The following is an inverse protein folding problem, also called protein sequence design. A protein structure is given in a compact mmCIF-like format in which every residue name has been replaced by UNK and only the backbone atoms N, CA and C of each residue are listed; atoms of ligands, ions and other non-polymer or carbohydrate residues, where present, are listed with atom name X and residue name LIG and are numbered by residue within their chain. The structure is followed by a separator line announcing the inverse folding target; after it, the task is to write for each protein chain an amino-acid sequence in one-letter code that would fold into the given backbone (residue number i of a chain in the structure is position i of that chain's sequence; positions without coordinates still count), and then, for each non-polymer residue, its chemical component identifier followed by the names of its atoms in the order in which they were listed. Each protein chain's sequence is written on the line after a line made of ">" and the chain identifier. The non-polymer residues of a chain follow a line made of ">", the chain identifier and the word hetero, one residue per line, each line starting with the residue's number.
data_IF_082807035390
#
_entry.id   IF_082807035390
#
_cell.length_a   1.000
_cell.length_b   1.000
_cell.length_c   1.000
_cell.angle_alpha   90.00
_cell.angle_beta   90.00
_cell.angle_gamma   90.00
#
_symmetry.space_group_name_H-M   'P 1'
#
loop_
_entity.id
_entity.type
_entity.pdbx_description
1 polymer ?
#
# COMPACT_ATOMS: atom_id res chain seq x y z
N UNK A 1 -8.23 8.39 12.09
CA UNK A 1 -8.07 9.30 10.91
C UNK A 1 -8.80 10.16 10.44
N UNK A 2 -9.65 9.90 9.59
CA UNK A 2 -10.44 10.73 9.78
C UNK A 2 -10.75 12.07 10.36
N UNK A 3 -11.62 11.66 11.70
CA UNK A 3 -11.62 12.45 12.75
C UNK A 3 -10.41 13.46 13.48
N UNK A 4 -9.19 12.65 13.10
CA UNK A 4 -8.21 13.78 12.96
C UNK A 4 -7.39 14.82 12.16
N UNK A 5 -8.01 14.00 10.72
CA UNK A 5 -7.67 15.09 9.27
C UNK A 5 -8.89 16.33 9.17
N UNK A 6 -10.35 16.24 9.81
CA UNK A 6 -11.14 16.99 10.49
C UNK A 6 -10.70 17.96 11.22
N UNK A 7 -10.21 17.60 12.67
CA UNK A 7 -9.82 18.14 13.37
C UNK A 7 -8.80 19.38 13.45
N UNK A 8 -7.79 18.59 12.75
CA UNK A 8 -6.27 19.12 11.83
C UNK A 8 -6.56 20.38 11.07
N UNK A 9 -7.35 20.04 10.10
CA UNK A 9 -8.11 21.36 8.83
C UNK A 9 -6.94 21.82 7.93
N UNK A 10 -5.88 21.57 8.06
CA UNK A 10 -4.33 22.23 7.52
C UNK A 10 -3.95 21.83 6.29
N UNK A 11 -4.17 23.06 5.30
CA UNK A 11 -3.69 22.56 3.90
C UNK A 11 -2.10 21.98 3.53
N UNK A 12 -0.98 21.75 4.47
CA UNK A 12 -0.01 21.44 4.58
C UNK A 12 0.11 20.42 4.88
N UNK A 13 -1.37 19.58 5.98
CA UNK A 13 -1.24 18.14 6.36
C UNK A 13 -2.06 17.30 5.96
N UNK A 14 -1.49 15.42 5.14
CA UNK A 14 -2.09 15.03 4.51
C UNK A 14 -1.60 13.54 5.11
N UNK A 15 -2.27 12.55 4.75
CA UNK A 15 -1.92 10.80 4.83
C UNK A 15 -1.27 10.34 4.18
N UNK A 16 -0.64 9.59 4.27
CA UNK A 16 0.45 8.36 3.60
C UNK A 16 -0.70 7.45 4.18
N UNK A 17 -1.10 6.51 2.74
CA UNK A 17 -1.80 5.58 2.64
C UNK A 17 -1.05 4.46 2.83
N UNK A 18 -0.67 3.78 3.56
CA UNK A 18 -0.11 2.26 3.44
C UNK A 18 -1.19 1.19 3.34
N UNK A 19 -1.29 0.82 2.01
CA UNK A 19 -2.85 0.00 1.68
C UNK A 19 -2.49 -1.27 2.73
N UNK A 20 -1.19 -2.22 3.08
CA UNK A 20 -1.40 -3.44 3.91
C UNK A 20 -2.13 -3.19 5.12
N UNK A 21 -1.75 -2.19 5.91
CA UNK A 21 -2.29 -2.02 7.03
C UNK A 21 -3.13 -2.29 7.78
N UNK A 22 -4.42 -1.40 6.82
CA UNK A 22 -5.79 -1.32 7.22
C UNK A 22 -6.14 -2.65 6.60
N UNK A 23 -6.02 -3.14 5.37
CA UNK A 23 -6.80 -4.31 5.46
C UNK A 23 -6.10 -5.76 5.65
N UNK A 24 -4.43 -6.30 6.45
CA UNK A 24 -3.67 -7.16 6.80
C UNK A 24 -4.25 -6.90 8.55
N UNK A 25 -4.43 -6.06 8.88
CA UNK A 25 -4.39 -6.03 10.68
C UNK A 25 -5.97 -5.84 11.09
N UNK A 26 -6.61 -4.99 10.23
CA UNK A 26 -7.88 -4.52 10.72
C UNK A 26 -9.21 -5.40 9.77
N UNK A 27 -9.10 -6.08 8.93
CA UNK A 27 -10.32 -6.25 7.82
C UNK A 27 -10.41 -5.41 6.83
N UNK A 28 -10.16 -4.08 6.97
CA UNK A 28 -10.89 -2.96 6.04
C UNK A 28 -10.43 -3.36 4.45
N UNK A 29 -11.37 -2.76 3.77
CA UNK A 29 -11.27 -3.40 2.18
C UNK A 29 -10.60 -1.68 1.68
N UNK A 30 -10.07 -1.75 0.38
CA UNK A 30 -8.97 -1.04 -0.06
C UNK A 30 -10.09 0.04 -0.48
N UNK A 31 -10.73 -0.25 -1.26
CA UNK A 31 -12.48 0.85 -1.24
C UNK A 31 -12.72 1.69 0.01
N UNK A 32 -13.06 1.05 1.44
CA UNK A 32 -13.30 1.45 2.34
C UNK A 32 -12.43 2.33 2.67
N UNK A 33 -11.62 2.28 3.10
CA UNK A 33 -10.01 2.58 2.81
C UNK A 33 -10.19 4.05 2.15
N UNK A 34 -9.72 4.12 0.73
CA UNK A 34 -9.72 4.72 0.06
C UNK A 34 -10.84 5.81 0.11
N UNK A 35 -11.98 5.50 0.07
CA UNK A 35 -13.15 6.39 -0.53
C UNK A 35 -13.70 7.12 1.11
N UNK A 36 -13.16 7.09 1.63
CA UNK A 36 -13.01 7.89 3.49
C UNK A 36 -12.00 8.88 3.11
N UNK A 37 -10.76 8.55 3.15
CA UNK A 37 -9.23 9.20 2.75
C UNK A 37 -9.05 9.25 1.49
N UNK A 38 -9.50 9.78 0.44
CA UNK A 38 -9.01 9.83 -1.02
C UNK A 38 -8.68 11.20 -1.16
N UNK A 39 -9.10 12.42 -0.60
CA UNK A 39 -9.18 14.05 -0.80
C UNK A 39 -8.02 14.41 0.23
N UNK A 40 -7.42 13.53 1.08
CA UNK A 40 -6.40 13.73 2.29
C UNK A 40 -5.18 12.88 1.95
N UNK A 41 -5.17 11.89 0.81
CA UNK A 41 -3.80 11.27 0.53
C UNK A 41 -2.83 11.71 -0.12
N UNK A 42 -1.68 11.70 0.13
CA UNK A 42 -0.62 12.62 -0.37
C UNK A 42 0.25 11.58 -0.89
N UNK A 43 0.50 10.60 -0.19
CA UNK A 43 1.49 9.66 -0.68
C UNK A 43 0.86 7.99 -0.29
N UNK A 44 1.71 7.21 -1.13
CA UNK A 44 1.28 5.61 -1.12
C UNK A 44 2.58 4.90 -0.66
N UNK A 45 1.92 3.99 0.40
CA UNK A 45 2.81 2.77 0.41
C UNK A 45 2.54 1.58 -0.02
N UNK A 46 3.21 0.67 -0.33
CA UNK A 46 2.57 -0.65 -1.07
C UNK A 46 3.70 -1.94 -0.26
N UNK A 47 3.31 -2.97 0.33
CA UNK A 47 3.74 -3.76 0.00
C UNK A 47 2.81 -5.47 -0.01
N UNK A 48 3.25 -6.55 -0.11
CA UNK A 48 2.24 -7.66 -0.41
C UNK A 48 3.08 -8.51 0.66
N UNK A 49 2.22 -9.52 1.31
CA UNK A 49 2.19 -10.29 1.74
C UNK A 49 1.24 -11.62 1.91
N UNK A 50 1.13 -12.29 2.90
CA UNK A 50 0.09 -13.56 2.66
C UNK A 50 0.11 -14.13 4.18
N UNK A 51 -0.76 -14.69 4.88
CA UNK A 51 -1.19 -15.25 5.96
C UNK A 51 -0.44 -16.73 6.01
N UNK A 52 0.71 -17.32 6.67
CA UNK A 52 1.02 -18.54 6.39
C UNK A 52 1.24 -18.94 7.82
N UNK A 53 0.08 -20.29 8.67
CA UNK A 53 -0.32 -20.49 10.19
C UNK A 53 -0.01 -19.53 11.02
N UNK A 54 -0.98 -18.40 10.24
CA UNK A 54 -1.78 -17.75 11.89
C UNK A 54 -0.49 -16.22 11.27
N UNK A 55 0.43 -16.20 10.62
CA UNK A 55 1.81 -15.38 10.57
C UNK A 55 1.96 -14.77 9.48
N UNK A 56 1.96 -13.29 9.32
CA UNK A 56 2.46 -12.32 8.17
C UNK A 56 3.43 -13.12 7.61
N UNK A 57 3.55 -13.52 6.54
CA UNK A 57 4.95 -13.46 5.42
C UNK A 57 4.65 -12.54 4.38
N UNK A 58 6.00 -11.64 4.27
CA UNK A 58 6.08 -10.88 3.19
C UNK A 58 6.48 -11.24 1.98
N UNK A 59 6.25 -10.77 0.64
CA UNK A 59 6.43 -11.80 -0.60
C UNK A 59 6.50 -10.54 -1.56
N UNK A 60 7.02 -10.66 -2.96
CA UNK A 60 6.55 -9.84 -4.26
C UNK A 60 6.26 -9.44 -4.06
N UNK A 61 5.54 -8.29 -5.01
CA UNK A 61 3.87 -7.59 -5.12
C UNK A 61 3.39 -8.69 -6.00
N UNK A 62 2.45 -8.76 -5.61
CA UNK A 62 1.45 -9.85 -6.83
C UNK A 62 1.17 -11.46 -6.18
N UNK A 63 2.57 -11.64 -5.60
CA UNK A 63 2.27 -12.59 -4.99
C UNK A 63 1.69 -12.80 -3.81
N UNK A 64 1.18 -12.32 -3.10
CA UNK A 64 0.70 -12.12 -1.77
C UNK A 64 -1.21 -12.23 -2.01
N UNK A 65 -1.86 -12.01 -1.00
CA UNK A 65 -3.44 -11.73 -0.90
C UNK A 65 -4.03 -10.60 -0.46
N UNK A 66 -2.71 -9.01 -0.85
CA UNK A 66 -3.65 -7.68 -0.25
C UNK A 66 -3.73 -7.35 -1.87
N UNK A 67 -5.14 -6.82 -1.95
CA UNK A 67 -5.95 -6.13 -3.39
C UNK A 67 -5.46 -5.08 -3.75
N UNK A 68 -4.02 -5.62 -3.96
CA UNK A 68 -3.17 -4.02 -4.56
C UNK A 68 -3.73 -3.36 -5.71
N UNK A 69 -3.73 -4.90 -7.10
CA UNK A 69 -4.74 -4.14 -8.00
C UNK A 69 -5.75 -3.54 -7.81
N UNK A 70 -6.54 -3.65 -7.20
CA UNK A 70 -8.12 -2.77 -6.84
C UNK A 70 -7.27 -1.92 -5.79
N UNK A 71 -6.55 -1.84 -5.42
CA UNK A 71 -6.38 -0.35 -5.23
C UNK A 71 -5.66 0.70 -5.84
N UNK A 72 -4.95 0.07 -7.01
CA UNK A 72 -4.07 0.90 -7.91
C UNK A 72 -5.18 1.30 -9.09
N UNK A 73 -6.41 0.60 -9.00
CA UNK A 73 -6.94 1.02 -9.69
C UNK A 73 -7.74 2.30 -9.02
N UNK A 74 -8.33 1.97 -7.62
CA UNK A 74 -8.65 3.36 -7.12
C UNK A 74 -8.28 4.42 -6.93
N UNK A 75 -6.96 4.24 -7.27
CA UNK A 75 -6.10 5.96 -7.57
C UNK A 75 -5.96 6.27 -8.39
N UNK A 76 -6.28 5.39 -9.44
CA UNK A 76 -5.88 6.48 -10.80
C UNK A 76 -7.25 7.59 -10.82
N UNK A 77 -8.19 7.24 -9.75
CA UNK A 77 -9.44 8.28 -10.12
C UNK A 77 -8.97 9.66 -10.14
N UNK A 78 -7.93 9.91 -8.97
CA UNK A 78 -7.94 11.86 -8.69
C UNK A 78 -6.25 11.32 -8.30
N UNK A 79 -5.78 10.28 -7.71
CA UNK A 79 -4.44 10.44 -7.45
C UNK A 79 -2.97 10.99 -8.52
N UNK A 80 -2.70 11.92 -7.91
CA UNK A 80 -1.09 12.05 -8.78
C UNK A 80 0.22 12.21 -8.13
N UNK A 81 0.17 11.35 -7.02
CA UNK A 81 1.56 11.19 -6.09
C UNK A 81 1.93 10.10 -6.50
N UNK A 82 3.17 9.77 -5.92
CA UNK A 82 3.90 8.43 -6.44
C UNK A 82 3.41 7.39 -5.31
N UNK A 83 3.46 5.76 -5.93
CA UNK A 83 3.43 4.57 -5.42
C UNK A 83 4.76 4.11 -4.72
N UNK A 84 5.10 3.98 -3.67
CA UNK A 84 6.53 3.91 -3.22
C UNK A 84 6.10 2.31 -2.49
N UNK A 85 7.49 1.69 -2.79
CA UNK A 85 7.34 0.11 -2.02
C UNK A 85 8.01 0.50 -1.01
N UNK A 86 7.54 -0.03 0.25
CA UNK A 86 7.62 -0.16 1.31
C UNK A 86 8.58 -1.86 1.45
N UNK A 87 9.91 -1.84 1.59
CA UNK A 87 10.48 -3.32 1.96
C UNK A 87 11.30 -3.46 3.01
N UNK A 88 10.94 -4.43 3.65
CA UNK A 88 11.06 -4.80 4.94
C UNK A 88 12.91 -5.48 5.55
N UNK A 89 13.57 -5.67 4.97
CA UNK A 89 15.04 -6.67 4.47
C UNK A 89 15.30 -6.44 6.25
N UNK A 90 15.64 -5.51 6.46
CA UNK A 90 15.99 -4.95 7.67
C UNK A 90 15.45 -6.30 9.07
N UNK A 91 13.98 -6.34 9.01
CA UNK A 91 13.76 -7.13 9.68
C UNK A 91 13.41 -8.61 9.13
N UNK A 92 13.08 -9.02 8.37
CA UNK A 92 12.90 -10.31 7.35
C UNK A 92 14.17 -10.41 6.22
N UNK A 93 15.08 -11.02 6.68
CA UNK A 93 16.46 -11.47 6.13
C UNK A 93 16.21 -12.46 4.83
N UNK A 94 14.76 -13.05 5.29
CA UNK A 94 14.79 -14.13 4.04
C UNK A 94 13.89 -13.31 2.78
N UNK A 95 14.09 -12.22 3.10
CA UNK A 95 13.19 -11.44 1.51
C UNK A 95 14.16 -11.25 0.22
N UNK A 96 13.96 -11.17 -0.47
CA UNK A 96 14.74 -10.76 -1.56
C UNK A 96 15.39 -9.45 -1.12
N UNK A 97 16.81 -9.33 -1.87
CA UNK A 97 17.51 -8.23 -1.93
C UNK A 97 16.85 -7.28 -3.04
N UNK A 98 17.79 -5.78 -2.67
CA UNK A 98 16.86 -4.36 -3.20
C UNK A 98 17.46 -5.05 -4.64
N UNK A 99 18.45 -5.71 -5.59
CA UNK A 99 19.00 -5.74 -6.67
C UNK A 99 17.50 -6.41 -7.18
N UNK A 100 17.12 -7.61 -6.81
CA UNK A 100 15.79 -7.99 -7.14
C UNK A 100 14.78 -7.27 -6.91
N UNK A 101 14.04 -7.08 -5.95
CA UNK A 101 12.65 -6.29 -5.62
C UNK A 101 12.55 -5.05 -6.29
N UNK A 102 13.43 -4.33 -6.39
CA UNK A 102 13.39 -3.07 -7.24
C UNK A 102 13.11 -3.43 -8.75
N UNK A 103 13.56 -4.25 -9.48
CA UNK A 103 13.38 -4.27 -10.86
C UNK A 103 11.36 -4.62 -11.23
N UNK A 104 11.17 -6.23 -10.14
CA UNK A 104 9.96 -6.50 -9.78
C UNK A 104 9.16 -5.33 -9.43
N UNK A 105 9.07 -5.20 -8.62
CA UNK A 105 8.50 -3.35 -8.27
C UNK A 105 7.60 -2.79 -9.70
N UNK A 106 8.82 -2.15 -9.74
CA UNK A 106 8.62 -1.20 -11.15
C UNK A 106 7.90 -2.50 -12.07
N UNK A 107 8.05 -3.63 -12.92
CA UNK A 107 7.47 -5.00 -13.37
C UNK A 107 6.20 -5.14 -13.26
N UNK A 108 5.81 -5.41 -11.73
CA UNK A 108 4.42 -5.46 -11.25
C UNK A 108 3.47 -4.30 -11.26
N UNK A 109 3.87 -3.52 -10.64
CA UNK A 109 2.82 -2.37 -10.65
C UNK A 109 2.40 -1.55 -12.23
N UNK A 110 3.81 -1.66 -13.18
CA UNK A 110 3.17 -1.39 -14.50
C UNK A 110 2.19 -2.41 -15.34
N UNK A 111 2.37 -3.74 -14.63
CA UNK A 111 1.18 -4.53 -15.17
C UNK A 111 0.36 -4.23 -14.57
N UNK A 112 -0.44 -3.78 -13.57
CA UNK A 112 -1.42 -3.65 -12.79
C UNK A 112 -1.91 -2.18 -13.52
N UNK A 113 -1.18 -1.15 -14.14
CA UNK A 113 -1.94 0.39 -15.01
C UNK A 113 -2.35 -0.12 -16.14
N UNK A 114 -2.28 -1.40 -16.95
CA UNK A 114 -3.35 -1.24 -17.88
C UNK A 114 -4.11 -2.22 -17.23
#
# INVERSE_FOLDING_TARGET
>A
MIKTMEEVQHPYVGVLWDIHHPYRFMGESVFLTYNRLKRYIRHVHVKDSQMEKGRVRYCLIGQGDIPIKEAIDLLQDDYKGYISLEWLKRWYYDLEEPGIVFSHFIHAIRGMLK
#
